data_IF_147653109035
#
_entry.id   IF_147653109035
#
_cell.length_a   1.000
_cell.length_b   1.000
_cell.length_c   1.000
_cell.angle_alpha   90.00
_cell.angle_beta   90.00
_cell.angle_gamma   90.00
#
_symmetry.space_group_name_H-M   'P 1'
#
loop_
_entity.id
_entity.type
_entity.pdbx_description
1 polymer ?
#
# COMPACT_ATOMS: atom_id res chain seq x y z
N UNK A 1 12.25 -66.78 28.99
CA UNK A 1 11.13 -66.27 29.70
C UNK A 1 11.28 -64.50 28.72
N UNK A 2 10.08 -64.68 28.27
CA UNK A 2 9.43 -62.64 28.04
C UNK A 2 10.34 -62.14 27.06
N UNK A 3 9.69 -61.34 26.18
CA UNK A 3 10.01 -60.99 24.89
C UNK A 3 9.51 -59.36 24.79
N UNK A 4 9.69 -57.93 24.43
CA UNK A 4 9.11 -57.54 23.51
C UNK A 4 10.16 -56.19 22.98
N UNK A 5 10.13 -56.07 21.73
CA UNK A 5 10.36 -55.35 20.61
C UNK A 5 9.24 -54.26 21.16
N UNK A 6 9.73 -52.30 21.09
CA UNK A 6 8.81 -51.81 20.47
C UNK A 6 9.61 -50.94 19.41
N UNK A 7 8.83 -50.75 18.44
CA UNK A 7 9.28 -50.09 17.56
C UNK A 7 8.21 -48.75 17.40
N UNK A 8 9.38 -47.69 16.96
CA UNK A 8 9.07 -46.27 16.07
C UNK A 8 7.98 -45.52 16.60
N UNK A 9 8.24 -44.69 16.64
CA UNK A 9 7.62 -42.91 15.96
C UNK A 9 7.66 -41.60 16.38
N UNK A 10 8.89 -41.17 15.06
CA UNK A 10 8.77 -40.26 14.74
C UNK A 10 7.72 -39.39 14.13
N UNK A 11 7.12 -38.69 14.98
CA UNK A 11 6.10 -37.91 14.52
C UNK A 11 6.32 -36.76 13.74
N UNK A 12 6.65 -36.76 12.65
CA UNK A 12 7.04 -35.52 11.52
C UNK A 12 5.46 -34.79 11.58
N UNK A 13 4.98 -33.90 11.91
CA UNK A 13 4.10 -33.39 11.58
C UNK A 13 4.11 -32.40 10.46
N UNK A 14 3.36 -32.21 9.31
CA UNK A 14 3.59 -31.38 8.31
C UNK A 14 3.41 -30.17 8.76
N UNK A 15 4.45 -29.31 8.62
CA UNK A 15 3.95 -27.83 8.81
C UNK A 15 4.23 -27.07 7.37
N UNK A 16 3.42 -27.74 6.30
CA UNK A 16 3.74 -26.63 5.48
C UNK A 16 2.46 -26.59 4.61
N UNK A 17 1.60 -25.65 4.47
CA UNK A 17 0.24 -25.30 3.74
C UNK A 17 0.32 -23.98 4.11
N UNK A 18 0.21 -23.05 5.16
CA UNK A 18 -0.14 -22.14 5.80
C UNK A 18 1.10 -20.74 5.04
N UNK A 19 2.01 -21.38 4.55
CA UNK A 19 2.83 -20.29 3.82
C UNK A 19 2.24 -20.36 2.54
N UNK A 20 1.69 -20.97 1.30
CA UNK A 20 1.77 -21.02 0.29
C UNK A 20 0.29 -20.36 0.12
N UNK A 21 -0.50 -20.18 0.79
CA UNK A 21 -1.75 -19.28 0.80
C UNK A 21 -0.99 -17.91 1.20
N UNK A 22 -0.52 -17.64 2.39
CA UNK A 22 -0.09 -16.06 2.20
C UNK A 22 0.41 -15.78 1.73
N UNK A 23 2.30 -16.20 0.85
CA UNK A 23 2.28 -15.74 -0.56
C UNK A 23 1.56 -15.35 -1.86
N UNK A 24 0.25 -16.45 -1.91
CA UNK A 24 -0.30 -15.78 -3.40
C UNK A 24 -0.99 -14.80 -2.99
N UNK A 25 -1.75 -14.34 -1.34
CA UNK A 25 -2.41 -13.35 -1.71
C UNK A 25 -1.16 -11.78 -1.58
N UNK A 26 0.00 -12.01 -0.28
CA UNK A 26 0.93 -11.23 -0.67
C UNK A 26 0.78 -10.36 -2.42
N UNK A 27 0.86 -11.68 -3.09
CA UNK A 27 1.49 -11.05 -4.40
C UNK A 27 0.58 -10.81 -4.89
N UNK A 28 -0.83 -10.79 -4.96
CA UNK A 28 -2.22 -10.20 -5.79
C UNK A 28 -2.03 -9.06 -6.04
N UNK A 29 -1.57 -7.98 -5.25
CA UNK A 29 -1.33 -6.47 -4.98
C UNK A 29 -0.16 -5.91 -5.54
N UNK A 30 0.79 -6.89 -5.42
CA UNK A 30 2.29 -6.63 -5.54
C UNK A 30 2.62 -6.07 -7.25
N UNK A 31 3.03 -4.92 -7.52
CA UNK A 31 3.40 -4.25 -8.68
C UNK A 31 2.30 -3.51 -8.97
N UNK A 32 1.57 -3.60 -8.45
CA UNK A 32 -0.04 -2.14 -8.88
C UNK A 32 0.42 -0.78 -8.38
N UNK A 33 0.18 -0.02 -9.39
CA UNK A 33 0.09 1.25 -8.80
C UNK A 33 -1.47 1.88 -8.67
N UNK A 34 -1.78 2.87 -7.92
CA UNK A 34 -2.96 2.90 -7.60
C UNK A 34 -3.10 4.79 -7.47
N UNK A 35 -3.94 5.31 -8.01
CA UNK A 35 -4.40 6.41 -7.74
C UNK A 35 -5.62 6.90 -6.74
N UNK A 36 -5.49 7.74 -6.05
CA UNK A 36 -6.75 8.28 -4.86
C UNK A 36 -7.08 9.49 -5.05
N UNK A 37 -7.69 9.92 -5.51
CA UNK A 37 -8.22 11.08 -5.91
C UNK A 37 -9.05 11.41 -4.79
N UNK A 38 -9.04 12.28 -3.74
CA UNK A 38 -9.61 12.71 -2.35
C UNK A 38 -9.87 14.25 -2.49
N UNK A 39 -10.87 14.85 -1.88
CA UNK A 39 -11.32 16.38 -1.70
C UNK A 39 -10.82 16.66 -0.77
N UNK A 40 -9.78 18.23 -0.88
CA UNK A 40 -8.75 18.61 0.95
C UNK A 40 -9.40 18.94 1.71
N UNK A 41 -11.01 18.84 1.65
CA UNK A 41 -11.81 19.64 2.61
C UNK A 41 -12.56 18.11 4.00
N UNK A 42 -11.84 16.40 2.96
CA UNK A 42 -12.27 16.08 3.72
C UNK A 42 -11.51 14.23 3.48
N UNK A 43 -9.61 14.83 4.04
CA UNK A 43 -9.22 13.74 3.90
C UNK A 43 -8.89 12.26 4.05
N UNK A 44 -9.89 13.04 5.67
CA UNK A 44 -10.04 11.55 6.74
C UNK A 44 -11.11 10.43 5.80
N UNK A 45 -11.52 10.80 4.65
CA UNK A 45 -12.25 10.00 3.87
C UNK A 45 -11.23 8.35 3.03
N UNK A 46 -10.25 9.59 2.38
CA UNK A 46 -9.12 8.51 1.82
C UNK A 46 -8.49 7.58 2.58
N UNK A 47 -7.57 8.03 3.83
CA UNK A 47 -7.21 7.69 4.82
C UNK A 47 -8.40 6.16 5.13
N UNK A 48 -9.35 6.61 5.86
CA UNK A 48 -10.04 5.70 6.38
C UNK A 48 -10.36 4.38 4.70
N UNK A 49 -10.35 4.79 3.81
CA UNK A 49 -10.29 3.48 2.77
C UNK A 49 -9.00 2.77 2.34
N UNK A 50 -8.11 3.67 2.69
CA UNK A 50 -6.93 3.11 2.53
C UNK A 50 -5.98 2.32 3.95
N UNK A 51 -6.95 2.60 4.83
CA UNK A 51 -6.28 1.30 6.17
C UNK A 51 -6.38 0.00 6.59
N UNK A 52 -7.11 -0.35 5.24
CA UNK A 52 -7.81 -2.20 5.87
C UNK A 52 -6.30 -2.36 5.05
N UNK A 53 -6.04 -1.62 3.68
CA UNK A 53 -4.83 -2.44 3.04
C UNK A 53 -3.82 -2.26 3.38
N UNK A 54 -3.36 -0.79 4.19
CA UNK A 54 -2.26 -0.52 4.73
C UNK A 54 -1.87 -1.80 5.58
N UNK A 55 -3.02 -1.61 6.54
CA UNK A 55 -3.36 -2.84 8.11
C UNK A 55 -2.25 -4.39 7.42
N UNK A 56 -2.93 -4.73 6.28
CA UNK A 56 -2.77 -5.98 5.19
C UNK A 56 -1.37 -6.00 4.92
N UNK A 57 -0.51 -4.82 4.10
CA UNK A 57 1.15 -4.58 3.55
C UNK A 57 1.30 -4.11 4.99
N UNK A 58 0.89 -3.97 6.21
CA UNK A 58 1.99 -3.80 7.40
C UNK A 58 2.09 -5.03 7.79
N UNK A 59 1.60 -6.31 7.88
CA UNK A 59 1.66 -7.59 8.38
C UNK A 59 3.48 -8.16 7.58
N UNK A 60 3.17 -7.80 6.51
CA UNK A 60 4.35 -8.02 6.00
C UNK A 60 5.69 -7.18 7.02
N UNK A 61 6.98 -8.14 6.97
CA UNK A 61 8.13 -7.55 7.05
C UNK A 61 8.79 -6.99 6.11
N UNK A 62 8.71 -5.52 5.65
CA UNK A 62 9.06 -4.87 4.86
C UNK A 62 8.24 -3.03 5.35
N UNK A 63 8.63 -2.16 5.16
CA UNK A 63 8.71 -0.91 5.34
C UNK A 63 7.52 -0.47 4.45
N UNK A 64 6.50 0.85 5.58
CA UNK A 64 5.93 1.79 4.41
C UNK A 64 6.30 3.05 4.52
N UNK A 65 6.38 3.30 3.16
CA UNK A 65 6.87 5.02 2.97
C UNK A 65 6.12 6.09 2.77
N UNK A 66 5.74 7.07 3.11
CA UNK A 66 5.06 8.02 3.26
C UNK A 66 5.87 9.05 2.84
N UNK A 67 5.72 9.65 1.46
CA UNK A 67 6.48 10.93 0.87
C UNK A 67 5.10 11.99 0.61
N UNK A 68 5.53 12.62 1.90
CA UNK A 68 4.41 13.50 1.94
C UNK A 68 5.02 15.41 1.74
N UNK A 69 4.53 16.03 0.82
CA UNK A 69 4.80 17.62 0.97
C UNK A 69 4.99 18.20 2.36
N UNK A 70 3.65 17.99 3.04
CA UNK A 70 3.48 19.47 4.37
C UNK A 70 2.94 18.71 5.67
N UNK A 71 2.53 17.16 5.48
CA UNK A 71 1.99 16.84 6.97
C UNK A 71 3.16 16.24 7.29
N UNK A 72 2.76 16.29 8.58
CA UNK A 72 3.31 15.65 9.29
C UNK A 72 3.00 14.22 9.93
N UNK A 73 2.76 13.15 9.57
CA UNK A 73 2.28 11.75 10.37
C UNK A 73 1.87 11.57 11.65
N UNK A 74 0.92 11.94 12.05
CA UNK A 74 0.66 11.35 13.78
C UNK A 74 0.98 10.19 14.24
N UNK A 75 1.98 9.85 15.29
CA UNK A 75 2.18 8.78 15.58
C UNK A 75 1.20 7.81 16.32
N UNK A 76 -0.18 9.19 17.21
CA UNK A 76 -1.25 8.49 17.23
C UNK A 76 -1.99 8.07 16.50
N UNK A 77 -2.22 8.78 15.41
CA UNK A 77 -3.39 8.33 14.28
C UNK A 77 -2.35 6.55 13.73
N UNK A 78 -0.97 6.78 13.62
CA UNK A 78 -0.42 5.68 13.32
C UNK A 78 -1.15 4.35 13.75
N UNK A 79 -1.14 4.69 15.56
CA UNK A 79 -0.87 3.69 16.58
C UNK A 79 -2.35 3.36 16.54
N UNK A 80 -3.23 4.19 16.45
CA UNK A 80 -4.49 4.00 16.60
C UNK A 80 -5.52 3.63 15.21
N UNK A 81 -4.45 3.84 14.35
CA UNK A 81 -4.59 2.95 12.87
C UNK A 81 -4.38 1.91 13.34
N UNK A 82 -3.65 1.02 13.99
CA UNK A 82 -3.42 -0.25 13.75
C UNK A 82 -2.41 -0.91 13.23
N UNK A 83 -1.49 0.23 12.09
CA UNK A 83 -0.10 0.10 11.50
C UNK A 83 0.77 -0.15 12.39
N UNK A 84 1.97 -0.73 11.98
CA UNK A 84 3.27 -1.12 12.66
C UNK A 84 4.30 0.08 12.69
N UNK A 85 3.91 0.44 14.00
CA UNK A 85 4.47 2.31 14.30
C UNK A 85 6.02 2.34 13.96
N UNK A 86 6.78 0.81 14.06
CA UNK A 86 8.41 0.17 13.80
C UNK A 86 9.09 0.34 11.98
N UNK A 87 7.61 0.28 11.40
CA UNK A 87 7.61 -0.16 10.16
C UNK A 87 7.26 1.22 9.42
N UNK A 88 6.72 2.27 9.90
CA UNK A 88 6.33 3.27 9.27
C UNK A 88 7.35 4.44 8.71
N UNK A 89 8.00 4.64 7.88
CA UNK A 89 9.26 5.77 7.35
C UNK A 89 8.25 7.09 6.95
N UNK A 90 8.38 8.14 7.25
CA UNK A 90 8.13 9.03 6.42
C UNK A 90 9.36 10.38 5.48
N UNK A 91 9.06 10.90 5.08
CA UNK A 91 9.62 11.83 4.63
C UNK A 91 9.12 12.96 4.27
N UNK A 92 9.31 13.67 5.00
CA UNK A 92 8.48 14.95 4.63
C UNK A 92 9.26 16.10 4.26
N UNK A 93 8.94 17.15 3.74
CA UNK A 93 9.78 18.35 2.79
C UNK A 93 10.15 18.07 1.23
N UNK A 94 9.54 17.02 0.94
CA UNK A 94 9.94 16.79 -0.49
C UNK A 94 9.52 17.23 -1.65
N UNK A 95 10.45 17.75 -2.41
CA UNK A 95 10.34 18.78 -3.23
C UNK A 95 9.07 18.01 -4.76
N UNK A 96 7.95 18.63 -4.68
CA UNK A 96 6.77 17.48 -5.63
C UNK A 96 7.66 17.47 -6.92
N UNK A 97 8.86 17.81 -7.36
CA UNK A 97 9.62 17.43 -8.74
C UNK A 97 10.38 16.13 -8.30
N UNK A 98 10.64 16.21 -7.12
CA UNK A 98 11.13 14.98 -6.81
C UNK A 98 10.82 13.78 -6.17
N UNK A 99 9.12 13.96 -6.17
CA UNK A 99 8.43 12.92 -5.76
C UNK A 99 8.14 11.80 -6.41
N UNK A 100 8.61 12.31 -7.60
CA UNK A 100 8.48 10.59 -8.47
C UNK A 100 9.09 9.61 -8.76
N UNK A 101 10.84 10.32 -8.91
CA UNK A 101 12.11 9.77 -8.87
C UNK A 101 12.40 9.32 -7.55
N UNK A 102 11.39 9.85 -6.39
CA UNK A 102 11.67 8.54 -5.11
C UNK A 102 10.70 7.78 -4.78
N UNK A 103 9.86 8.03 -5.83
CA UNK A 103 8.67 6.74 -5.49
C UNK A 103 9.46 5.35 -6.36
N UNK A 104 9.66 5.80 -7.67
CA UNK A 104 10.40 4.98 -8.33
C UNK A 104 11.63 4.30 -8.17
N UNK A 105 12.71 5.11 -7.20
CA UNK A 105 13.71 4.49 -6.71
C UNK A 105 13.27 3.75 -5.26
N UNK A 106 12.34 4.22 -4.69
CA UNK A 106 11.75 3.35 -3.23
C UNK A 106 11.54 2.27 -3.88
N UNK A 107 10.20 1.83 -4.91
CA UNK A 107 9.62 1.05 -4.84
C UNK A 107 10.47 -0.45 -5.35
N UNK A 108 11.51 0.22 -6.55
CA UNK A 108 12.93 -0.70 -7.11
C UNK A 108 13.47 -1.78 -5.99
N UNK A 109 13.62 -0.64 -4.83
CA UNK A 109 14.27 -1.16 -3.89
C UNK A 109 13.87 -2.81 -3.17
N UNK A 110 12.66 -3.15 -3.28
CA UNK A 110 12.07 -4.40 -2.53
C UNK A 110 12.11 -4.17 -0.77
N UNK A 111 12.48 -3.23 -0.34
CA UNK A 111 12.15 -2.92 0.97
C UNK A 111 11.34 -2.43 1.33
N UNK A 112 10.48 -1.29 0.58
CA UNK A 112 9.08 -1.42 0.91
C UNK A 112 8.00 -2.20 0.15
N UNK A 113 6.79 -2.69 1.16
CA UNK A 113 5.18 -3.12 1.03
C UNK A 113 4.94 -2.41 -0.14
N UNK A 114 4.78 -1.09 0.30
CA UNK A 114 3.84 0.13 -0.12
C UNK A 114 4.86 1.12 -0.11
N UNK A 115 4.45 2.42 -0.95
CA UNK A 115 4.79 3.45 -1.74
C UNK A 115 4.17 4.50 -1.63
N UNK A 116 3.67 5.73 -0.83
CA UNK A 116 2.49 6.62 -1.07
C UNK A 116 3.13 7.89 -1.11
N UNK A 117 2.78 8.46 -2.41
CA UNK A 117 3.55 9.53 -2.74
C UNK A 117 1.96 11.10 -2.98
N UNK A 118 2.15 12.05 -2.50
CA UNK A 118 1.08 13.14 -3.13
C UNK A 118 1.56 13.96 -3.85
N UNK A 119 0.84 14.26 -5.28
CA UNK A 119 1.17 14.70 -6.33
C UNK A 119 0.25 15.57 -7.19
N UNK A 120 0.34 16.17 -7.40
CA UNK A 120 -1.17 17.59 -8.30
C UNK A 120 -1.41 17.21 -9.65
N UNK A 121 -0.21 17.17 -10.33
CA UNK A 121 0.70 17.30 -11.73
C UNK A 121 0.34 15.77 -12.03
N UNK A 122 -0.84 15.71 -13.68
CA UNK A 122 -0.75 14.33 -13.89
C UNK A 122 0.34 13.83 -14.60
N UNK A 123 0.54 11.95 -14.50
CA UNK A 123 1.88 11.59 -14.71
C UNK A 123 1.64 11.02 -16.44
N UNK A 124 2.25 11.32 -17.19
CA UNK A 124 2.47 10.96 -18.71
C UNK A 124 3.04 9.48 -18.44
N UNK A 125 2.52 9.01 -19.68
CA UNK A 125 2.03 7.39 -19.48
C UNK A 125 3.66 6.68 -19.35
N UNK A 126 4.87 7.48 -19.60
CA UNK A 126 6.09 6.60 -19.93
C UNK A 126 6.64 7.15 -17.77
N UNK A 127 5.78 8.21 -17.27
CA UNK A 127 6.09 7.88 -15.91
C UNK A 127 5.84 7.10 -15.31
N UNK A 128 3.92 6.76 -15.36
CA UNK A 128 3.06 6.01 -15.14
C UNK A 128 3.68 4.54 -15.05
N UNK A 129 4.40 4.11 -16.59
CA UNK A 129 4.51 2.97 -16.90
C UNK A 129 6.24 2.54 -16.43
N UNK A 130 6.49 3.88 -15.84
CA UNK A 130 8.34 3.36 -14.64
C UNK A 130 7.72 3.16 -13.61
N UNK A 131 6.77 3.60 -12.96
CA UNK A 131 6.24 3.38 -11.74
C UNK A 131 5.83 2.00 -11.45
N UNK A 132 4.80 1.69 -12.89
CA UNK A 132 4.62 0.22 -12.64
C UNK A 132 5.57 -0.26 -12.53
N UNK A 133 6.43 -0.33 -13.34
CA UNK A 133 8.03 -1.24 -13.65
C UNK A 133 8.34 -1.27 -12.39
N UNK A 134 8.39 -0.34 -11.29
CA UNK A 134 9.50 -0.14 -10.47
C UNK A 134 8.54 -0.63 -9.54
N UNK A 135 6.94 -0.76 -9.19
CA UNK A 135 6.65 -1.39 -7.83
C UNK A 135 6.43 -2.97 -8.46
N UNK A 136 6.52 -3.22 -9.96
CA UNK A 136 6.50 -5.01 -9.98
C UNK A 136 8.24 -5.40 -9.74
N UNK A 137 8.96 -5.02 -10.02
CA UNK A 137 10.75 -4.90 -9.97
C UNK A 137 10.35 -4.93 -8.04
N UNK A 138 9.92 -4.34 -7.13
CA UNK A 138 10.01 -3.90 -5.90
C UNK A 138 9.01 -5.15 -6.01
N UNK A 139 8.22 -5.89 -6.15
CA UNK A 139 7.25 -6.37 -5.44
C UNK A 139 6.24 -5.60 -4.42
N UNK A 140 6.05 -4.24 -4.99
CA UNK A 140 5.55 -3.26 -3.96
C UNK A 140 4.03 -2.22 -4.49
N UNK A 141 3.20 -2.20 -3.33
CA UNK A 141 2.19 -0.84 -4.03
C UNK A 141 2.85 0.21 -4.00
N UNK A 142 2.06 0.86 -5.20
CA UNK A 142 2.53 2.48 -5.71
C UNK A 142 0.80 3.71 -5.11
N UNK A 143 0.75 3.97 -4.43
CA UNK A 143 -0.20 5.00 -4.10
C UNK A 143 0.00 6.33 -4.46
N UNK A 144 -0.61 7.00 -5.30
CA UNK A 144 -0.21 8.40 -5.24
C UNK A 144 -1.77 9.07 -5.12
N UNK A 145 -1.57 9.92 -4.52
CA UNK A 145 -2.73 10.56 -3.45
C UNK A 145 -2.62 11.97 -4.08
N UNK A 146 -3.56 12.58 -4.81
CA UNK A 146 -4.14 13.65 -5.98
C UNK A 146 -5.14 14.22 -4.69
N UNK A 147 -5.29 15.34 -4.52
CA UNK A 147 -5.90 16.37 -3.93
C UNK A 147 -6.86 16.97 -5.10
N UNK A 148 -8.13 17.12 -4.67
CA UNK A 148 -8.84 17.62 -5.48
C UNK A 148 -9.32 18.94 -4.73
N UNK A 149 -9.09 20.05 -5.18
CA UNK A 149 -10.29 21.44 -4.44
C UNK A 149 -11.56 21.92 -5.13
N UNK A 150 -12.35 21.79 -4.22
CA UNK A 150 -13.82 22.07 -4.30
C UNK A 150 -14.30 22.88 -5.48
N UNK A 151 -13.22 24.49 -5.69
CA UNK A 151 -13.17 25.47 -6.03
C UNK A 151 -13.02 25.53 -7.83
N UNK A 152 -12.55 23.96 -8.55
CA UNK A 152 -12.72 24.69 -10.09
C UNK A 152 -13.89 23.45 -10.78
N UNK A 153 -15.09 24.21 -10.50
CA UNK A 153 -15.91 23.52 -11.51
C UNK A 153 -15.83 24.29 -13.02
N UNK A 154 -16.24 24.20 -14.18
CA UNK A 154 -15.91 22.58 -14.17
C UNK A 154 -15.31 22.16 -15.94
N UNK A 155 -14.79 21.58 -16.32
CA UNK A 155 -14.36 20.76 -16.96
C UNK A 155 -13.90 19.08 -17.47
N UNK A 156 -14.96 18.51 -18.10
CA UNK A 156 -14.94 17.63 -18.40
C UNK A 156 -14.66 15.81 -18.20
N UNK A 157 -15.34 14.73 -17.82
CA UNK A 157 -15.45 14.00 -16.89
C UNK A 157 -14.06 12.85 -17.70
N UNK A 158 -13.87 12.27 -16.73
CA UNK A 158 -13.31 10.65 -17.17
C UNK A 158 -13.54 10.16 -16.05
N UNK A 159 -13.46 8.67 -16.61
CA UNK A 159 -14.43 7.34 -15.20
C UNK A 159 -13.82 6.98 -14.26
N UNK A 160 -14.87 8.49 -13.44
CA UNK A 160 -14.72 7.49 -11.69
C UNK A 160 -15.51 6.62 -11.78
N UNK A 161 -15.37 5.33 -10.85
CA UNK A 161 -15.97 4.30 -10.70
C UNK A 161 -17.41 4.98 -9.88
N UNK A 162 -18.44 4.83 -10.04
CA UNK A 162 -19.63 5.04 -9.11
C UNK A 162 -20.20 4.49 -9.12
N UNK A 163 -20.25 4.44 -7.16
CA UNK A 163 -20.58 2.91 -6.69
C UNK A 163 -22.20 3.55 -6.33
N UNK A 164 -23.02 3.09 -7.05
CA UNK A 164 -24.56 3.70 -7.03
C UNK A 164 -24.99 2.58 -5.66
N UNK A 165 -24.91 3.39 -4.36
CA UNK A 165 -25.90 2.73 -3.10
C UNK A 165 -27.05 2.74 -3.43
N UNK A 166 -27.82 2.32 -3.89
CA UNK A 166 -29.24 1.81 -3.83
C UNK A 166 -29.75 1.20 -2.79
N UNK A 167 -29.94 1.70 -1.77
CA UNK A 167 -30.53 1.34 0.02
C UNK A 167 -31.57 2.34 -0.07
N UNK A 168 -32.99 3.04 -0.41
CA UNK A 168 -33.81 2.90 0.56
C UNK A 168 -35.09 2.62 0.02
N UNK A 169 -35.76 1.78 1.03
CA UNK A 169 -37.15 1.40 1.00
C UNK A 169 -38.48 2.13 0.00
#
# INVERSE_FOLDING_TARGET
MYTSGYANRSSSFPTTTHNAARTATENAAAGLVSEVVYHEDQPMMAQLLLLPLLRQLGQQSRWQLWLTPQQKLSREWVQSSGLPLTKVMQISQLAPRHTLESMIRALRTGNYSVVIGWMTEELTEEEHASLVEAAKVGNAVGFIMRPVRAHALPRRQHSGLKIHSNLYH
#
